data_IF_296391342709
#
_entry.id   IF_296391342709
#
_cell.length_a   1.000
_cell.length_b   1.000
_cell.length_c   1.000
_cell.angle_alpha   90.00
_cell.angle_beta   90.00
_cell.angle_gamma   90.00
#
_symmetry.space_group_name_H-M   'P 1'
#
loop_
_entity.id
_entity.type
_entity.pdbx_description
1 polymer ?
#
# COMPACT_ATOMS: atom_id res chain seq x y z
N UNK A 1 -10.92 -15.14 18.89
CA UNK A 1 -10.26 -14.74 17.80
C UNK A 1 -9.67 -12.81 17.74
N UNK A 2 -10.06 -12.38 18.63
CA UNK A 2 -9.85 -10.81 18.47
C UNK A 2 -9.34 -9.85 19.49
N UNK A 3 -8.57 -10.89 20.11
CA UNK A 3 -7.80 -10.64 21.14
C UNK A 3 -6.57 -10.43 20.44
N UNK A 4 -5.53 -10.82 19.18
CA UNK A 4 -4.32 -10.08 18.43
C UNK A 4 -4.42 -8.68 18.13
N UNK A 5 -5.77 -8.61 17.43
CA UNK A 5 -5.17 -7.31 16.90
C UNK A 5 -5.92 -6.10 17.78
N UNK A 6 -6.28 -5.88 19.07
CA UNK A 6 -6.33 -4.73 19.96
C UNK A 6 -5.05 -5.10 20.55
N UNK A 7 -3.97 -6.02 20.78
CA UNK A 7 -2.41 -6.06 21.50
C UNK A 7 -1.48 -5.16 20.04
N UNK A 8 -1.97 -5.01 18.50
CA UNK A 8 -1.31 -4.46 17.85
C UNK A 8 -1.13 -2.89 17.70
N UNK A 9 -2.49 -2.70 17.68
CA UNK A 9 -2.88 -0.77 18.08
C UNK A 9 -2.20 -1.11 19.43
N UNK A 10 -2.50 -1.07 20.62
CA UNK A 10 -1.77 -0.33 21.74
C UNK A 10 -0.22 -0.78 21.88
N UNK A 11 0.45 -1.51 21.08
CA UNK A 11 1.93 -0.94 21.32
C UNK A 11 2.69 -0.27 20.32
N UNK A 12 1.91 0.31 19.49
CA UNK A 12 2.20 1.68 18.63
C UNK A 12 2.36 2.76 19.35
N UNK A 13 1.36 2.84 20.36
CA UNK A 13 1.09 3.90 20.77
C UNK A 13 2.31 4.60 22.20
N UNK A 14 2.92 4.12 23.04
CA UNK A 14 3.63 4.04 23.56
C UNK A 14 5.09 4.19 23.17
N UNK A 15 6.03 4.02 21.86
CA UNK A 15 7.18 4.60 21.43
C UNK A 15 7.25 5.49 20.88
N UNK A 16 6.30 6.62 20.80
CA UNK A 16 7.08 8.03 19.99
C UNK A 16 6.84 9.00 21.12
N UNK A 17 7.36 9.40 22.18
CA UNK A 17 7.55 10.57 22.69
C UNK A 17 9.11 10.43 22.82
N UNK A 18 9.53 11.39 21.84
CA UNK A 18 10.66 12.08 22.16
C UNK A 18 12.02 12.32 20.88
N UNK A 19 12.41 13.10 20.16
CA UNK A 19 13.05 13.81 18.93
C UNK A 19 12.60 14.30 18.15
N UNK A 20 12.26 15.65 18.37
CA UNK A 20 13.54 16.59 17.69
C UNK A 20 13.25 17.04 16.41
N UNK A 21 13.04 18.56 16.65
CA UNK A 21 13.11 18.77 14.85
C UNK A 21 14.75 19.78 14.01
N UNK A 22 14.63 19.51 13.00
CA UNK A 22 15.72 19.73 11.97
C UNK A 22 15.14 20.24 10.68
N UNK A 23 15.81 21.42 10.84
CA UNK A 23 15.74 22.24 9.02
C UNK A 23 16.58 21.75 7.73
N UNK A 24 15.98 22.06 6.43
CA UNK A 24 16.39 21.78 5.15
C UNK A 24 16.81 23.27 4.61
N UNK A 25 18.04 22.81 4.41
CA UNK A 25 18.70 24.10 3.88
C UNK A 25 18.93 23.32 2.00
N UNK A 26 18.55 23.56 0.95
CA UNK A 26 18.71 23.14 -0.17
C UNK A 26 19.50 24.29 -1.53
N UNK A 27 20.72 23.95 -1.68
CA UNK A 27 21.35 24.68 -3.00
C UNK A 27 21.33 24.06 -4.14
N UNK A 28 21.04 24.80 -5.43
CA UNK A 28 21.18 24.73 -6.53
C UNK A 28 22.45 24.42 -7.37
N UNK A 29 22.21 23.20 -8.07
CA UNK A 29 23.42 23.41 -9.39
C UNK A 29 23.02 22.72 -10.88
N UNK A 30 23.25 23.08 -11.62
CA UNK A 30 22.82 22.59 -12.95
C UNK A 30 23.61 21.23 -13.55
N UNK A 31 23.14 20.87 -14.77
CA UNK A 31 23.98 20.19 -15.74
C UNK A 31 24.70 19.32 -15.80
N UNK A 32 24.18 18.01 -16.70
CA UNK A 32 24.81 17.67 -17.87
C UNK A 32 24.43 16.14 -18.13
N UNK A 33 23.98 15.49 -19.42
CA UNK A 33 23.93 14.42 -19.68
C UNK A 33 24.81 13.43 -20.32
N UNK A 34 25.00 12.48 -20.00
CA UNK A 34 25.14 11.56 -21.25
C UNK A 34 24.34 10.12 -21.85
N UNK A 35 24.49 9.90 -22.89
CA UNK A 35 23.14 8.68 -23.71
C UNK A 35 23.99 7.75 -23.34
N UNK A 36 22.80 6.81 -23.46
CA UNK A 36 22.28 5.24 -23.80
C UNK A 36 23.34 4.68 -24.04
N UNK A 37 23.02 3.12 -23.15
CA UNK A 37 23.52 1.97 -23.67
C UNK A 37 22.71 0.85 -22.94
N UNK A 38 21.04 1.06 -23.13
CA UNK A 38 20.24 0.23 -22.59
C UNK A 38 20.52 -1.05 -23.53
N UNK A 39 20.89 -2.17 -22.92
CA UNK A 39 20.50 -3.28 -22.82
C UNK A 39 21.59 -4.47 -22.81
N UNK A 40 20.96 -4.50 -21.37
CA UNK A 40 21.01 -6.34 -20.42
C UNK A 40 20.80 -5.65 -18.96
N UNK A 41 19.65 -5.69 -18.66
CA UNK A 41 19.79 -5.26 -17.18
C UNK A 41 17.85 -6.11 -17.19
N UNK A 42 17.68 -7.26 -17.01
CA UNK A 42 16.98 -8.19 -16.93
C UNK A 42 17.00 -8.33 -15.17
N UNK A 43 16.31 -7.75 -14.36
CA UNK A 43 16.04 -8.37 -12.85
C UNK A 43 17.47 -8.52 -12.14
N UNK A 44 17.95 -7.31 -11.94
CA UNK A 44 18.19 -7.32 -10.10
C UNK A 44 17.60 -6.74 -9.44
N UNK A 45 17.77 -7.61 -8.14
CA UNK A 45 16.89 -6.89 -7.59
C UNK A 45 17.01 -5.38 -6.69
N UNK A 46 15.89 -5.01 -6.42
CA UNK A 46 16.16 -3.29 -6.00
C UNK A 46 17.10 -2.86 -4.87
N UNK A 47 17.51 -3.97 -3.93
CA UNK A 47 18.22 -3.65 -2.73
C UNK A 47 19.71 -3.60 -3.79
N UNK A 48 20.07 -4.56 -4.41
CA UNK A 48 21.97 -4.50 -5.09
C UNK A 48 21.74 -3.24 -5.86
N UNK A 49 20.88 -2.94 -6.84
CA UNK A 49 20.77 -1.43 -7.18
C UNK A 49 21.14 -0.23 -6.41
N UNK A 50 20.26 -0.58 -4.92
CA UNK A 50 20.82 0.57 -3.36
C UNK A 50 22.27 0.49 -3.34
N UNK A 51 22.59 -0.76 -3.36
CA UNK A 51 24.21 -1.18 -2.53
C UNK A 51 24.61 -0.84 -3.35
N UNK A 52 24.89 -1.10 -5.23
CA UNK A 52 25.57 -0.23 -6.12
C UNK A 52 25.82 1.28 -5.67
N UNK A 53 24.65 1.69 -5.84
CA UNK A 53 24.39 3.46 -5.91
C UNK A 53 25.14 3.84 -4.91
N UNK A 54 25.04 3.51 -3.20
CA UNK A 54 25.82 3.56 -1.98
C UNK A 54 27.23 3.63 -2.29
N UNK A 55 27.61 2.42 -2.79
CA UNK A 55 28.97 1.97 -3.38
C UNK A 55 29.84 3.43 -3.78
N UNK A 56 28.98 3.57 -4.85
CA UNK A 56 29.62 4.76 -6.03
C UNK A 56 29.95 5.91 -5.30
N UNK A 57 28.68 5.91 -4.28
CA UNK A 57 28.68 7.68 -3.74
C UNK A 57 30.19 7.51 -3.01
N UNK A 58 30.49 6.72 -2.24
CA UNK A 58 31.61 6.37 -1.31
C UNK A 58 32.65 6.35 -2.01
N UNK A 59 33.08 5.75 -3.25
CA UNK A 59 34.07 5.76 -4.10
C UNK A 59 34.39 7.09 -4.76
N UNK A 60 33.35 7.68 -5.39
CA UNK A 60 33.16 9.29 -5.57
C UNK A 60 33.97 10.25 -4.75
N UNK A 61 33.68 10.35 -3.05
CA UNK A 61 33.68 11.60 -2.23
C UNK A 61 35.50 11.42 -2.62
N UNK A 62 36.35 12.84 -2.80
CA UNK A 62 37.66 13.07 -2.52
C UNK A 62 38.13 12.99 -1.67
N UNK A 63 39.54 12.16 -1.90
CA UNK A 63 40.47 11.46 -1.08
C UNK A 63 41.23 12.80 -0.28
N UNK A 64 40.66 13.67 -0.54
CA UNK A 64 41.24 15.54 0.14
C UNK A 64 40.83 15.54 1.30
N UNK A 65 39.24 15.50 1.63
CA UNK A 65 38.64 15.77 2.39
C UNK A 65 38.72 14.66 3.43
N UNK A 66 39.51 14.10 3.76
CA UNK A 66 39.35 12.67 4.62
C UNK A 66 40.61 12.76 6.21
N UNK A 67 40.46 12.59 6.81
CA UNK A 67 41.75 12.59 7.76
C UNK A 67 41.98 11.54 7.87
N UNK A 68 43.77 10.96 8.09
CA UNK A 68 44.17 10.02 8.10
C UNK A 68 43.46 8.75 8.89
N UNK A 69 42.56 8.98 10.02
CA UNK A 69 41.95 7.34 10.51
C UNK A 69 40.98 7.61 9.71
N UNK A 70 40.20 8.28 9.03
CA UNK A 70 38.98 7.79 7.82
C UNK A 70 39.75 7.23 7.09
N UNK A 71 40.90 7.53 6.44
CA UNK A 71 41.58 6.40 5.30
C UNK A 71 41.52 4.88 5.08
N UNK A 72 41.19 4.88 6.53
CA UNK A 72 41.52 2.99 6.33
C UNK A 72 40.06 2.58 6.75
N UNK A 73 38.81 3.52 7.18
CA UNK A 73 38.01 3.00 7.02
C UNK A 73 36.90 2.99 5.73
N UNK A 74 37.17 4.24 4.90
CA UNK A 74 37.08 4.21 3.35
C UNK A 74 37.83 3.68 2.55
N UNK A 75 38.81 2.88 2.92
CA UNK A 75 39.63 2.31 1.99
C UNK A 75 38.70 0.66 2.54
N UNK A 76 38.53 0.20 3.45
CA UNK A 76 37.93 -1.03 3.68
C UNK A 76 36.51 -0.99 3.37
N UNK A 77 35.59 0.12 2.87
CA UNK A 77 34.48 0.68 2.45
C UNK A 77 34.64 0.22 1.16
N UNK A 78 35.24 0.87 0.52
CA UNK A 78 35.46 0.56 -1.18
C UNK A 78 35.52 -0.90 -1.16
N UNK A 79 36.42 -1.76 -0.35
CA UNK A 79 37.20 -3.28 -1.02
C UNK A 79 35.26 -3.92 -0.42
N UNK A 80 35.02 -3.60 0.42
CA UNK A 80 33.62 -4.12 0.54
C UNK A 80 32.92 -4.30 -0.61
N UNK A 81 32.50 -2.54 -1.24
CA UNK A 81 31.45 -2.24 -1.86
C UNK A 81 32.40 -2.90 -3.51
N UNK A 82 33.34 -3.38 -3.91
CA UNK A 82 33.91 -3.47 -5.08
C UNK A 82 33.66 -5.45 -4.89
N UNK A 83 33.52 -5.52 -3.86
CA UNK A 83 33.35 -7.19 -3.64
C UNK A 83 31.89 -7.28 -3.41
N UNK A 84 30.93 -6.51 -3.52
CA UNK A 84 29.17 -7.20 -3.77
C UNK A 84 29.16 -6.42 -5.22
N UNK A 85 29.81 -5.89 -5.96
CA UNK A 85 29.42 -5.42 -7.37
C UNK A 85 30.38 -6.20 -7.96
N UNK A 86 31.17 -7.12 -7.66
CA UNK A 86 31.95 -8.40 -8.32
C UNK A 86 31.21 -9.97 -8.63
N UNK A 87 30.69 -10.15 -7.53
CA UNK A 87 29.77 -11.04 -6.79
C UNK A 87 28.60 -11.08 -6.34
N UNK A 88 27.70 -10.45 -7.28
CA UNK A 88 26.03 -10.37 -6.86
C UNK A 88 25.51 -11.23 -6.65
N UNK A 89 25.64 -12.72 -6.96
CA UNK A 89 24.60 -13.82 -6.51
C UNK A 89 24.87 -14.72 -5.50
N UNK A 90 26.34 -14.33 -5.04
CA UNK A 90 26.37 -14.85 -3.43
C UNK A 90 26.15 -14.06 -2.62
N UNK A 91 25.45 -12.81 -2.42
CA UNK A 91 25.12 -12.12 -1.32
C UNK A 91 23.94 -11.92 -0.28
N UNK A 92 22.57 -12.79 -1.34
CA UNK A 92 21.73 -12.77 -0.96
C UNK A 92 20.67 -12.37 0.64
N UNK A 93 21.37 -12.99 1.99
CA UNK A 93 21.04 -13.31 3.23
C UNK A 93 21.79 -12.24 3.78
N UNK A 94 23.16 -11.63 3.60
CA UNK A 94 24.02 -10.65 4.15
C UNK A 94 23.76 -9.19 3.32
N UNK A 95 23.14 -9.44 2.30
CA UNK A 95 23.17 -7.94 1.29
C UNK A 95 22.27 -6.49 2.28
N UNK A 96 21.42 -6.82 3.45
CA UNK A 96 20.89 -6.07 4.50
C UNK A 96 22.14 -5.42 5.21
N UNK A 97 23.13 -6.46 5.74
CA UNK A 97 23.86 -6.30 7.02
C UNK A 97 24.96 -5.12 6.06
N UNK A 98 25.08 -5.70 4.74
CA UNK A 98 26.35 -4.78 3.97
C UNK A 98 25.59 -3.27 3.83
N UNK A 99 24.33 -3.48 3.22
CA UNK A 99 23.44 -2.01 3.15
C UNK A 99 23.91 -0.95 4.23
N UNK A 100 23.41 -1.76 5.24
CA UNK A 100 23.43 -0.96 6.52
C UNK A 100 24.65 -0.20 6.85
N UNK A 101 25.86 -1.13 6.88
CA UNK A 101 27.28 -0.71 7.08
C UNK A 101 27.52 0.53 6.06
N UNK A 102 26.93 0.03 4.49
CA UNK A 102 27.24 1.50 3.94
C UNK A 102 26.90 2.92 4.09
N UNK A 103 25.76 2.37 4.52
CA UNK A 103 24.99 3.74 4.75
C UNK A 103 25.09 4.40 6.05
N UNK A 104 26.04 3.83 6.98
CA UNK A 104 26.49 4.26 8.18
C UNK A 104 28.14 4.92 7.98
N UNK A 105 28.77 3.93 7.10
CA UNK A 105 29.77 4.92 6.10
C UNK A 105 29.36 6.28 5.68
N UNK A 106 28.20 6.27 4.17
CA UNK A 106 27.87 7.59 4.28
C UNK A 106 27.85 8.37 4.76
N UNK A 107 26.94 8.31 6.20
CA UNK A 107 26.60 9.04 6.92
C UNK A 107 27.63 9.81 7.66
N UNK A 108 28.61 8.91 8.26
CA UNK A 108 29.98 9.31 8.54
C UNK A 108 30.50 11.04 7.90
N UNK A 109 30.81 9.91 6.52
CA UNK A 109 31.70 10.64 5.99
C UNK A 109 30.70 12.08 5.17
N UNK A 110 29.26 12.25 5.18
CA UNK A 110 29.07 13.17 4.93
C UNK A 110 28.83 14.39 6.11
N UNK A 111 29.09 13.98 7.36
CA UNK A 111 28.98 14.70 8.84
C UNK A 111 30.29 14.77 9.11
N UNK A 112 31.27 14.35 8.52
CA UNK A 112 32.12 14.76 8.98
C UNK A 112 32.72 15.92 8.01
N UNK A 113 32.43 17.50 9.13
CA UNK A 113 32.55 18.48 8.78
C UNK A 113 33.72 18.49 8.86
N UNK A 114 34.52 19.48 8.09
CA UNK A 114 36.18 20.36 7.77
C UNK A 114 35.97 21.42 9.44
N UNK A 115 36.20 20.50 9.97
CA UNK A 115 36.70 21.25 11.45
C UNK A 115 38.00 22.34 11.15
N UNK A 116 37.49 23.68 10.95
CA UNK A 116 38.09 24.92 10.42
C UNK A 116 39.40 25.05 11.74
N UNK A 117 40.47 24.03 12.04
CA UNK A 117 41.96 24.90 12.06
C UNK A 117 41.83 26.12 13.68
N UNK A 118 41.47 24.86 14.41
CA UNK A 118 41.21 26.16 15.91
C UNK A 118 41.09 24.49 16.95
N UNK A 119 42.63 24.66 17.50
CA UNK A 119 42.59 23.03 18.21
C UNK A 119 41.85 23.12 20.01
N UNK A 120 40.95 22.52 19.62
CA UNK A 120 39.99 21.95 20.57
C UNK A 120 39.90 20.49 20.12
N UNK A 121 40.27 19.63 21.81
CA UNK A 121 40.46 18.40 21.28
C UNK A 121 39.46 17.28 20.74
N UNK A 122 39.94 16.43 19.51
CA UNK A 122 38.88 15.48 18.96
C UNK A 122 38.31 14.57 20.37
N UNK A 123 36.91 14.46 20.39
CA UNK A 123 35.99 13.91 21.11
C UNK A 123 36.37 12.21 20.70
N UNK A 124 36.80 12.01 22.31
CA UNK A 124 37.63 10.67 22.07
C UNK A 124 36.25 9.68 21.77
N UNK A 125 34.82 10.12 21.52
CA UNK A 125 33.58 9.47 21.00
C UNK A 125 33.68 8.91 19.67
N UNK A 126 34.39 9.62 18.94
CA UNK A 126 34.25 9.62 17.24
C UNK A 126 35.25 9.22 16.97
N UNK A 127 36.06 8.57 17.38
CA UNK A 127 37.35 7.62 17.41
C UNK A 127 37.11 6.27 17.75
N UNK A 128 35.89 6.44 19.00
CA UNK A 128 35.52 4.77 18.97
C UNK A 128 34.54 4.42 18.00
N UNK A 129 33.90 5.22 17.93
CA UNK A 129 32.63 4.83 16.65
C UNK A 129 33.33 4.68 15.10
N UNK A 130 34.50 5.27 14.86
CA UNK A 130 35.30 4.92 13.70
C UNK A 130 35.55 3.54 14.01
N UNK A 131 36.65 3.18 15.12
CA UNK A 131 37.31 1.84 15.42
C UNK A 131 36.06 0.68 15.35
N UNK A 132 34.36 1.19 16.10
CA UNK A 132 33.78 0.04 16.00
C UNK A 132 33.07 -0.81 14.53
N UNK A 133 33.03 0.69 14.20
CA UNK A 133 32.43 0.57 12.61
C UNK A 133 33.98 0.19 11.47
N UNK A 134 34.97 -0.48 12.08
CA UNK A 134 36.49 -0.63 11.17
C UNK A 134 36.15 -2.25 11.17
N UNK A 135 35.85 -2.77 12.86
CA UNK A 135 35.81 -3.73 13.27
C UNK A 135 34.63 -4.21 12.09
N UNK A 136 33.16 -3.97 12.30
CA UNK A 136 32.03 -4.34 11.93
C UNK A 136 32.67 -4.78 10.21
N UNK A 137 33.19 -3.78 9.73
CA UNK A 137 33.72 -4.17 8.37
C UNK A 137 34.23 -5.13 8.24
N UNK A 138 35.17 -5.40 8.83
CA UNK A 138 36.45 -6.58 8.86
C UNK A 138 35.49 -8.04 8.94
N UNK A 139 34.66 -8.00 10.03
CA UNK A 139 33.56 -9.39 9.94
C UNK A 139 33.30 -9.44 9.15
N UNK A 140 32.50 -8.69 8.62
CA UNK A 140 31.43 -9.32 7.29
C UNK A 140 32.13 -9.20 6.05
N UNK A 141 33.69 -8.64 6.05
CA UNK A 141 34.52 -8.71 5.01
C UNK A 141 35.07 -10.50 5.01
N UNK A 142 35.29 -10.59 6.26
CA UNK A 142 36.17 -12.52 6.45
C UNK A 142 34.78 -13.35 6.58
N UNK A 143 33.76 -12.54 7.13
CA UNK A 143 32.33 -14.23 6.59
C UNK A 143 32.12 -14.26 4.89
N UNK A 144 32.50 -12.57 4.33
CA UNK A 144 32.40 -13.02 2.71
C UNK A 144 33.41 -14.13 1.97
N UNK A 145 34.31 -13.62 2.72
CA UNK A 145 35.56 -14.94 2.08
C UNK A 145 35.55 -16.37 2.73
N UNK A 146 35.29 -16.33 3.80
CA UNK A 146 34.92 -18.02 4.28
C UNK A 146 34.02 -18.56 3.47
N UNK A 147 32.95 -17.70 2.73
CA UNK A 147 31.76 -18.69 1.75
C UNK A 147 32.19 -18.81 0.54
N UNK A 148 33.42 -18.10 -0.05
CA UNK A 148 33.80 -18.25 -1.04
C UNK A 148 34.55 -19.49 -0.94
N UNK A 149 35.59 -19.82 -0.01
CA UNK A 149 36.52 -20.97 0.29
C UNK A 149 35.99 -22.24 0.46
N UNK A 150 34.87 -22.36 1.21
CA UNK A 150 33.61 -23.65 1.46
C UNK A 150 33.51 -23.86 0.32
N UNK A 151 32.98 -22.87 -0.49
CA UNK A 151 32.34 -23.58 -1.94
C UNK A 151 33.65 -24.47 -2.87
N UNK A 152 34.36 -24.13 -3.15
CA UNK A 152 35.24 -24.74 -3.97
C UNK A 152 35.86 -25.93 -3.54
N UNK A 153 35.69 -26.33 -2.05
CA UNK A 153 36.26 -27.27 -1.44
C UNK A 153 34.63 -28.32 -2.01
N UNK A 154 33.38 -27.67 -1.94
CA UNK A 154 32.21 -28.90 -2.31
C UNK A 154 32.28 -29.24 -3.28
N UNK A 155 32.88 -27.69 -4.58
CA UNK A 155 32.66 -28.11 -5.89
C UNK A 155 33.41 -29.15 -6.77
N UNK A 156 34.31 -29.61 -6.02
CA UNK A 156 35.60 -30.59 -7.03
C UNK A 156 35.09 -32.02 -5.84
N UNK A 157 33.70 -32.16 -5.61
CA UNK A 157 33.75 -33.66 -4.56
C UNK A 157 32.17 -34.04 -5.52
N UNK A 158 31.60 -33.94 -6.50
CA UNK A 158 30.70 -33.94 -7.53
C UNK A 158 30.94 -34.81 -8.42
N UNK A 159 31.54 -35.44 -8.89
CA UNK A 159 31.94 -35.92 -10.75
C UNK A 159 32.01 -37.40 -10.09
N UNK A 160 31.46 -38.27 -9.54
CA UNK A 160 31.16 -39.53 -9.49
C UNK A 160 29.98 -39.76 -9.25
N UNK A 161 28.53 -40.39 -10.00
CA UNK A 161 28.20 -41.28 -10.01
C UNK A 161 27.09 -41.77 -10.80
N UNK A 162 27.46 -42.23 -11.88
CA UNK A 162 26.00 -42.58 -12.71
C UNK A 162 25.46 -43.95 -12.88
N UNK A 163 23.92 -43.69 -13.25
CA UNK A 163 23.68 -45.44 -13.97
C UNK A 163 22.05 -46.00 -13.31
N UNK A 164 21.19 -45.87 -13.89
CA UNK A 164 20.60 -47.01 -13.99
C UNK A 164 19.02 -47.36 -13.42
N UNK A 165 18.28 -47.33 -14.54
CA UNK A 165 17.10 -48.76 -14.40
C UNK A 165 15.88 -48.58 -13.27
N UNK A 166 14.72 -49.24 -13.66
CA UNK A 166 13.78 -49.89 -14.73
C UNK A 166 12.37 -50.35 -14.66
N UNK A 167 11.30 -49.83 -15.41
CA UNK A 167 10.28 -50.89 -15.87
C UNK A 167 9.90 -51.87 -14.63
N UNK A 168 8.87 -51.42 -14.54
CA UNK A 168 7.68 -52.88 -14.39
C UNK A 168 6.07 -52.97 -14.69
N UNK A 169 5.84 -53.86 -15.96
CA UNK A 169 4.69 -54.10 -16.42
C UNK A 169 3.94 -55.03 -15.63
N UNK A 170 2.51 -54.93 -15.53
CA UNK A 170 1.85 -56.22 -15.48
C UNK A 170 0.15 -56.14 -15.46
N UNK A 171 -0.21 -57.16 -16.75
CA UNK A 171 -1.11 -57.90 -17.35
C UNK A 171 -2.19 -58.73 -15.97
N UNK A 172 -3.40 -58.72 -16.49
CA UNK A 172 -3.93 -59.81 -16.91
C UNK A 172 -5.41 -60.18 -17.26
N UNK A 173 -6.01 -60.48 -18.19
CA UNK A 173 -7.44 -61.16 -18.59
C UNK A 173 -8.02 -61.91 -17.85
N UNK A 174 -9.27 -62.10 -17.77
CA UNK A 174 -10.10 -63.35 -17.66
C UNK A 174 -11.74 -63.27 -17.93
N UNK A 175 -12.30 -63.95 -18.35
CA UNK A 175 -13.43 -64.18 -19.41
C UNK A 175 -14.87 -64.77 -18.83
N UNK A 176 -15.95 -64.66 -19.24
CA UNK A 176 -17.06 -65.44 -18.90
C UNK A 176 -17.84 -65.47 -18.06
N UNK A 177 -19.36 -64.91 -18.15
CA UNK A 177 -20.42 -65.79 -18.15
C UNK A 177 -21.79 -64.47 -18.20
N UNK A 178 -22.19 -64.94 -19.22
CA UNK A 178 -23.95 -64.28 -19.87
C UNK A 178 -24.67 -64.89 -18.75
N UNK A 179 -25.30 -63.95 -18.03
CA UNK A 179 -26.70 -64.08 -17.45
C UNK A 179 -27.62 -62.98 -17.23
N UNK A 180 -28.81 -63.08 -18.05
CA UNK A 180 -29.55 -61.67 -18.47
C UNK A 180 -29.89 -60.35 -17.35
N UNK A 181 -29.86 -59.65 -17.97
CA UNK A 181 -29.48 -58.33 -17.68
C UNK A 181 -31.28 -57.85 -16.96
N UNK A 182 -31.17 -57.55 -15.63
CA UNK A 182 -32.03 -56.72 -14.82
C UNK A 182 -31.62 -55.31 -15.15
N UNK A 183 -32.68 -54.23 -15.73
CA UNK A 183 -31.89 -53.08 -15.53
C UNK A 183 -30.69 -52.41 -14.62
N UNK A 184 -30.02 -51.86 -14.56
CA UNK A 184 -29.02 -51.76 -13.44
C UNK A 184 -29.63 -50.50 -12.73
N UNK A 185 -30.08 -50.52 -11.94
CA UNK A 185 -30.26 -49.60 -10.88
C UNK A 185 -28.63 -48.68 -10.42
N UNK A 186 -28.76 -47.88 -10.93
CA UNK A 186 -27.31 -47.12 -10.80
C UNK A 186 -27.53 -46.22 -10.04
N UNK A 187 -27.26 -47.37 -8.41
CA UNK A 187 -26.53 -46.64 -7.07
C UNK A 187 -25.47 -46.10 -7.82
N UNK A 188 -25.82 -44.62 -7.43
CA UNK A 188 -24.44 -43.69 -7.95
C UNK A 188 -23.87 -43.37 -6.60
N UNK A 189 -23.27 -43.72 -6.05
CA UNK A 189 -22.68 -43.83 -4.65
C UNK A 189 -22.58 -42.38 -4.92
N UNK A 190 -23.88 -41.42 -4.21
CA UNK A 190 -24.01 -39.86 -3.78
C UNK A 190 -22.79 -39.58 -3.12
N UNK A 191 -21.84 -40.37 -2.37
CA UNK A 191 -21.28 -40.13 -1.28
C UNK A 191 -19.87 -39.51 -1.56
N UNK A 192 -19.00 -39.39 -2.72
CA UNK A 192 -17.91 -38.87 -2.89
C UNK A 192 -17.68 -37.25 -3.53
N UNK A 193 -18.94 -36.81 -3.65
CA UNK A 193 -18.87 -34.80 -4.53
C UNK A 193 -18.99 -34.00 -2.99
N UNK A 194 -19.88 -34.22 -1.71
CA UNK A 194 -20.01 -33.53 -0.98
C UNK A 194 -18.47 -33.21 -0.03
N UNK A 195 -17.40 -33.87 0.16
CA UNK A 195 -16.14 -33.46 0.59
C UNK A 195 -16.17 -32.80 -0.41
N UNK A 196 -15.58 -32.44 -1.26
CA UNK A 196 -15.04 -31.35 -1.96
C UNK A 196 -15.36 -30.14 -2.24
N UNK A 197 -16.98 -29.96 -2.20
CA UNK A 197 -17.81 -28.80 -2.16
C UNK A 197 -17.18 -28.30 -0.83
N UNK A 198 -17.26 -29.30 0.45
CA UNK A 198 -17.29 -27.86 1.80
C UNK A 198 -15.47 -27.76 1.88
N UNK A 199 -14.54 -28.00 1.74
CA UNK A 199 -13.16 -28.25 1.37
C UNK A 199 -12.98 -26.18 -0.17
N UNK A 200 -13.84 -26.59 -1.00
CA UNK A 200 -14.07 -25.47 -1.88
C UNK A 200 -15.11 -24.33 -1.08
N UNK A 201 -15.57 -23.74 -0.54
CA UNK A 201 -17.01 -23.20 0.21
C UNK A 201 -15.50 -22.06 1.18
N UNK A 202 -14.89 -23.72 1.78
CA UNK A 202 -13.94 -22.92 3.49
C UNK A 202 -12.75 -21.96 2.54
N UNK A 203 -12.72 -22.36 1.58
CA UNK A 203 -10.97 -21.52 1.01
C UNK A 203 -11.89 -20.90 -0.19
N UNK A 204 -12.76 -20.28 -0.70
CA UNK A 204 -13.94 -18.91 -1.07
C UNK A 204 -13.60 -18.13 0.40
N UNK A 205 -14.17 -18.66 0.71
CA UNK A 205 -14.53 -17.59 1.99
C UNK A 205 -13.16 -16.82 2.74
N UNK A 206 -11.94 -17.83 2.36
CA UNK A 206 -10.85 -17.09 2.81
C UNK A 206 -10.40 -16.43 1.92
N UNK A 207 -10.19 -16.76 0.69
CA UNK A 207 -10.17 -15.99 -0.43
C UNK A 207 -10.53 -14.80 -0.36
N UNK A 208 -11.82 -14.60 -0.55
CA UNK A 208 -12.16 -13.44 -0.52
C UNK A 208 -12.19 -12.37 0.44
N UNK A 209 -12.30 -12.86 1.59
CA UNK A 209 -11.71 -12.01 3.36
C UNK A 209 -10.29 -11.66 2.26
N UNK A 210 -9.07 -12.65 2.50
CA UNK A 210 -7.69 -11.89 2.20
C UNK A 210 -7.75 -11.16 1.18
N UNK A 211 -8.25 -11.14 -0.26
CA UNK A 211 -8.92 -9.96 -0.96
C UNK A 211 -9.31 -8.74 -0.53
N UNK A 212 -10.57 -9.23 0.35
CA UNK A 212 -11.26 -8.18 0.82
C UNK A 212 -9.97 -6.95 2.02
N UNK A 213 -9.33 -8.08 2.57
CA UNK A 213 -7.87 -7.22 3.41
C UNK A 213 -7.18 -6.50 2.92
N UNK A 214 -6.95 -6.93 1.92
CA UNK A 214 -5.84 -6.74 0.59
C UNK A 214 -6.16 -5.41 -0.24
N UNK A 215 -7.49 -5.45 -0.26
CA UNK A 215 -8.20 -4.07 -1.00
C UNK A 215 -8.19 -3.53 -0.50
N UNK A 216 -8.62 -3.62 1.02
CA UNK A 216 -9.40 -2.35 1.87
C UNK A 216 -8.16 -1.78 2.40
N UNK A 217 -6.73 -2.16 2.45
CA UNK A 217 -5.63 -1.92 3.00
C UNK A 217 -5.08 -0.72 1.89
N UNK A 218 -5.12 -1.58 0.48
CA UNK A 218 -4.19 -1.26 -0.49
C UNK A 218 -5.04 0.20 -1.25
N UNK A 219 -6.12 -0.20 -1.39
CA UNK A 219 -7.11 1.19 -1.67
C UNK A 219 -6.70 2.56 -1.48
N UNK A 220 -6.78 2.28 -0.11
CA UNK A 220 -6.02 3.30 -0.08
C UNK A 220 -4.74 4.15 0.18
N UNK A 221 -3.71 3.52 0.18
CA UNK A 221 -2.34 3.78 -0.74
C UNK A 221 -2.72 4.30 -1.94
N UNK A 222 -3.41 3.17 -2.82
CA UNK A 222 -3.44 3.93 -4.43
C UNK A 222 -4.42 5.05 -4.73
N UNK A 223 -5.34 5.88 -3.40
CA UNK A 223 -5.78 7.01 -3.82
C UNK A 223 -4.81 7.51 -3.05
N UNK A 224 -4.29 7.69 -2.20
CA UNK A 224 -3.38 8.64 -1.61
C UNK A 224 -1.89 8.56 -2.75
N UNK A 225 -1.62 7.62 -3.36
CA UNK A 225 -0.91 7.63 -4.50
C UNK A 225 -1.26 8.89 -5.41
N UNK A 226 -2.42 8.68 -5.44
CA UNK A 226 -3.18 9.62 -6.65
C UNK A 226 -3.06 10.81 -6.16
N UNK A 227 -3.90 10.89 -4.77
CA UNK A 227 -3.53 12.56 -4.94
C UNK A 227 -2.33 12.88 -4.47
N UNK A 228 -1.01 12.13 -3.95
CA UNK A 228 0.27 12.48 -4.64
C UNK A 228 0.22 12.77 -5.85
N UNK A 229 0.19 12.04 -6.92
CA UNK A 229 0.55 12.31 -8.41
C UNK A 229 -0.24 13.32 -9.07
N UNK A 230 -1.42 13.83 -8.01
CA UNK A 230 -2.16 15.37 -8.53
C UNK A 230 -1.25 16.53 -8.23
N UNK A 231 -0.87 16.13 -6.65
CA UNK A 231 -0.28 17.63 -5.67
C UNK A 231 1.33 17.95 -6.65
N UNK A 232 1.76 16.39 -7.22
CA UNK A 232 3.10 16.60 -7.75
C UNK A 232 3.10 16.95 -8.98
N UNK A 233 1.90 16.84 -10.06
CA UNK A 233 1.81 17.06 -11.46
C UNK A 233 1.26 18.52 -11.85
N UNK A 234 0.76 18.97 -10.17
CA UNK A 234 0.00 20.58 -11.14
C UNK A 234 1.27 21.26 -10.38
N UNK A 235 1.75 21.92 -11.62
CA UNK A 235 3.19 22.32 -11.82
C UNK A 235 3.75 22.63 -10.90
N UNK A 236 4.64 22.58 -10.34
CA UNK A 236 5.75 24.05 -9.57
C UNK A 236 5.27 25.55 -9.77
N UNK A 237 4.59 25.92 -8.61
CA UNK A 237 4.13 27.18 -8.92
C UNK A 237 4.88 28.10 -9.70
N UNK A 238 4.67 28.19 -10.93
CA UNK A 238 5.94 28.87 -11.14
C UNK A 238 6.44 30.16 -10.47
N UNK A 239 7.77 29.75 -10.80
CA UNK A 239 8.98 30.19 -9.35
C UNK A 239 8.63 31.88 -8.99
N UNK A 240 8.46 32.61 -9.76
CA UNK A 240 7.86 33.88 -9.97
C UNK A 240 6.23 34.12 -10.50
N UNK A 241 5.43 33.87 -8.67
CA UNK A 241 4.63 34.49 -9.19
C UNK A 241 3.91 35.98 -9.91
N UNK A 242 3.30 36.14 -10.88
CA UNK A 242 3.36 37.11 -11.81
C UNK A 242 2.97 38.02 -10.90
N UNK A 243 4.28 39.07 -11.10
CA UNK A 243 4.17 40.22 -9.70
C UNK A 243 2.54 41.60 -10.87
N UNK A 244 1.41 40.79 -9.80
CA UNK A 244 0.40 41.61 -10.41
C UNK A 244 0.64 43.02 -10.66
N UNK A 245 1.12 44.00 -11.37
CA UNK A 245 1.46 44.98 -11.58
C UNK A 245 0.26 46.20 -11.28
N UNK A 246 0.44 46.25 -9.65
CA UNK A 246 -0.63 47.26 -9.25
C UNK A 246 0.28 48.82 -9.55
N UNK A 247 -0.16 49.07 -10.45
CA UNK A 247 0.19 50.33 -10.50
C UNK A 247 -0.72 51.12 -9.79
N UNK A 248 0.02 51.94 -8.71
CA UNK A 248 -0.55 52.83 -7.81
C UNK A 248 -1.44 52.59 -6.95
N UNK A 249 -1.38 52.06 -5.57
CA UNK A 249 -2.36 52.55 -4.63
C UNK A 249 -1.22 52.62 -3.32
N UNK A 250 -0.45 53.59 -2.94
CA UNK A 250 0.32 54.06 -2.34
C UNK A 250 0.45 53.97 -0.72
N UNK A 251 -0.70 53.14 -0.11
CA UNK A 251 -1.46 53.54 1.13
C UNK A 251 -1.84 51.76 1.79
N UNK A 252 -1.59 51.10 1.27
CA UNK A 252 -1.74 49.22 2.05
C UNK A 252 -0.37 48.48 1.75
N UNK A 253 -0.36 48.17 3.12
CA UNK A 253 0.72 47.58 3.44
C UNK A 253 0.88 46.13 2.72
N UNK A 254 2.19 46.00 2.54
CA UNK A 254 2.53 44.81 1.44
C UNK A 254 2.25 43.47 2.06
N UNK A 255 0.63 43.35 2.48
CA UNK A 255 0.34 42.16 2.54
C UNK A 255 0.39 40.90 1.63
N UNK A 256 1.47 39.99 2.12
CA UNK A 256 1.65 38.64 1.65
C UNK A 256 1.34 38.03 0.07
N UNK A 257 1.75 38.78 -1.15
CA UNK A 257 1.84 37.97 -1.98
C UNK A 257 1.92 36.11 -2.58
N UNK A 258 2.55 35.87 -1.29
CA UNK A 258 2.84 34.48 -0.88
C UNK A 258 1.42 33.76 -0.82
N UNK A 259 0.27 34.16 -0.18
CA UNK A 259 -0.91 33.40 0.22
C UNK A 259 -1.75 33.48 -0.92
N UNK A 260 -1.52 34.14 -1.78
CA UNK A 260 -2.63 34.18 -3.51
C UNK A 260 -2.05 33.13 -3.89
N UNK A 261 -0.85 32.58 -3.82
CA UNK A 261 -0.45 31.55 -5.01
C UNK A 261 -0.94 30.10 -4.15
N UNK A 262 -0.80 29.99 -2.66
CA UNK A 262 -1.10 28.77 -2.13
C UNK A 262 -2.95 28.94 -2.23
N UNK A 263 -3.56 30.08 -2.54
CA UNK A 263 -4.99 30.25 -2.53
C UNK A 263 -5.48 29.54 -3.82
N UNK A 264 -4.82 29.83 -5.00
CA UNK A 264 -5.10 29.37 -6.37
C UNK A 264 -4.70 28.01 -6.52
N UNK A 265 -3.53 27.46 -6.14
CA UNK A 265 -3.00 25.85 -6.03
C UNK A 265 -4.49 25.00 -5.11
N UNK A 266 -5.25 25.53 -3.80
CA UNK A 266 -6.05 25.23 -2.64
C UNK A 266 -7.01 24.67 -3.74
N UNK A 267 -7.61 25.84 -4.48
CA UNK A 267 -8.82 26.17 -5.39
C UNK A 267 -8.93 25.15 -6.45
N UNK A 268 -7.62 24.60 -6.99
CA UNK A 268 -7.06 24.03 -8.34
C UNK A 268 -7.44 22.28 -7.37
N UNK A 269 -7.03 22.10 -6.62
CA UNK A 269 -6.81 20.70 -5.61
C UNK A 269 -8.53 20.41 -5.05
N UNK A 270 -9.22 21.28 -4.85
CA UNK A 270 -10.26 21.61 -4.29
C UNK A 270 -11.62 21.15 -5.18
N UNK A 271 -11.45 21.56 -5.77
CA UNK A 271 -12.56 21.59 -7.14
C UNK A 271 -12.04 20.45 -7.80
N UNK A 272 -11.07 19.84 -7.91
CA UNK A 272 -11.18 18.50 -8.42
C UNK A 272 -11.61 17.44 -7.67
N UNK A 273 -11.21 17.48 -6.02
CA UNK A 273 -11.86 16.80 -4.91
C UNK A 273 -13.39 16.85 -5.23
N UNK A 274 -14.12 17.83 -5.30
CA UNK A 274 -15.32 17.95 -4.86
C UNK A 274 -16.17 17.65 -5.99
N UNK A 275 -15.32 17.79 -7.90
CA UNK A 275 -15.73 16.86 -8.80
C UNK A 275 -15.83 15.57 -8.43
N UNK A 276 -15.09 14.82 -8.52
CA UNK A 276 -14.69 13.54 -8.52
C UNK A 276 -15.50 12.99 -7.04
N UNK A 277 -16.10 13.73 -6.20
CA UNK A 277 -16.87 12.89 -4.92
C UNK A 277 -18.23 13.32 -5.59
N UNK A 278 -18.56 14.47 -6.31
CA UNK A 278 -19.86 14.70 -6.98
C UNK A 278 -20.32 13.74 -7.71
N UNK A 279 -19.14 13.21 -8.77
CA UNK A 279 -19.02 12.16 -9.53
C UNK A 279 -19.51 10.98 -8.83
N UNK A 280 -19.08 10.56 -7.83
CA UNK A 280 -18.75 9.13 -6.94
C UNK A 280 -20.35 9.22 -6.13
N UNK A 281 -21.06 10.15 -5.75
CA UNK A 281 -22.66 10.32 -4.99
C UNK A 281 -23.16 10.11 -6.08
N UNK A 282 -23.60 11.09 -7.86
CA UNK A 282 -24.19 10.11 -8.55
C UNK A 282 -23.92 8.71 -8.88
N UNK A 283 -22.99 8.12 -9.02
CA UNK A 283 -22.40 6.80 -9.17
C UNK A 283 -23.21 5.73 -7.79
N UNK A 284 -23.02 6.28 -6.68
CA UNK A 284 -23.68 5.61 -6.00
C UNK A 284 -25.18 5.35 -5.60
N UNK A 285 -25.91 6.62 -6.17
CA UNK A 285 -27.00 6.57 -6.63
C UNK A 285 -27.83 5.41 -7.33
N UNK A 286 -26.90 5.42 -8.82
CA UNK A 286 -27.28 4.98 -9.85
C UNK A 286 -26.95 3.50 -9.38
N UNK A 287 -26.01 3.19 -8.53
CA UNK A 287 -25.96 1.17 -8.08
C UNK A 287 -27.03 0.88 -7.09
N UNK A 288 -27.61 1.87 -6.32
CA UNK A 288 -28.16 1.89 -5.16
C UNK A 288 -29.64 1.61 -6.22
N UNK A 289 -29.97 2.50 -6.93
CA UNK A 289 -31.55 1.96 -7.98
C UNK A 289 -31.27 1.22 -8.34
N UNK A 290 -30.36 0.56 -9.22
CA UNK A 290 -30.19 -0.85 -9.83
C UNK A 290 -29.98 -1.98 -9.05
N UNK A 291 -29.58 -1.92 -7.99
CA UNK A 291 -29.72 -2.86 -6.60
C UNK A 291 -31.00 -3.39 -6.23
N UNK A 292 -31.56 -2.40 -5.61
CA UNK A 292 -33.23 -1.88 -5.42
C UNK A 292 -33.90 -2.94 -6.86
N UNK A 293 -33.87 -2.57 -8.09
CA UNK A 293 -34.62 -2.91 -9.03
C UNK A 293 -34.18 -4.54 -8.84
N UNK A 294 -32.77 -5.27 -8.63
CA UNK A 294 -32.78 -6.49 -8.78
C UNK A 294 -33.25 -7.24 -7.81
N UNK A 295 -33.49 -6.92 -6.50
CA UNK A 295 -34.36 -7.09 -5.29
C UNK A 295 -36.07 -7.44 -5.54
N UNK A 296 -36.44 -5.89 -6.44
CA UNK A 296 -37.86 -6.19 -6.39
C UNK A 296 -38.14 -7.84 -7.18
N UNK A 297 -36.92 -8.77 -7.90
CA UNK A 297 -37.23 -9.13 -8.74
C UNK A 297 -37.59 -10.73 -7.75
N UNK A 298 -38.55 -11.17 -7.36
CA UNK A 298 -39.37 -12.22 -6.24
C UNK A 298 -38.31 -13.38 -6.10
N UNK A 299 -37.99 -14.31 -7.15
CA UNK A 299 -37.14 -15.46 -7.73
C UNK A 299 -35.74 -14.60 -6.83
N UNK A 300 -35.11 -13.16 -6.97
CA UNK A 300 -33.87 -13.36 -6.50
C UNK A 300 -34.09 -12.87 -4.61
N UNK A 301 -35.31 -12.61 -3.74
CA UNK A 301 -35.34 -12.78 -2.80
C UNK A 301 -35.32 -14.25 -1.81
N UNK A 302 -35.79 -14.81 -2.79
CA UNK A 302 -35.69 -16.34 -2.49
C UNK A 302 -34.47 -17.00 -2.14
N UNK A 303 -33.56 -16.27 -3.32
CA UNK A 303 -32.36 -17.35 -3.23
C UNK A 303 -30.90 -16.25 -2.15
N UNK A 304 -30.61 -16.95 -1.27
CA UNK A 304 -29.78 -16.11 -0.55
C UNK A 304 -28.22 -16.12 -0.96
N UNK A 305 -27.93 -16.34 -1.60
CA UNK A 305 -27.10 -16.84 -2.41
C UNK A 305 -26.34 -15.16 -3.49
N UNK A 306 -27.76 -14.94 -4.53
CA UNK A 306 -28.10 -13.82 -5.01
C UNK A 306 -27.83 -12.22 -4.25
N UNK A 307 -28.86 -12.72 -3.17
CA UNK A 307 -29.23 -11.70 -2.26
C UNK A 307 -28.37 -11.00 -1.25
N UNK A 308 -27.58 -12.07 -1.11
CA UNK A 308 -26.64 -11.35 0.21
C UNK A 308 -25.82 -10.16 -0.04
N UNK A 309 -24.53 -10.52 -1.53
CA UNK A 309 -23.88 -9.54 -1.59
C UNK A 309 -25.02 -8.37 -2.85
N UNK A 310 -25.73 -8.68 -2.63
CA UNK A 310 -26.72 -7.11 -3.18
C UNK A 310 -27.11 -6.44 -2.16
N UNK A 311 -27.15 -6.98 -0.58
CA UNK A 311 -27.46 -6.19 0.63
C UNK A 311 -26.04 -5.68 1.27
N UNK A 312 -25.28 -6.15 0.96
CA UNK A 312 -23.87 -5.79 1.07
C UNK A 312 -23.26 -4.54 0.14
N UNK A 313 -23.88 -4.56 -0.98
CA UNK A 313 -23.31 -3.71 -2.12
C UNK A 313 -24.28 -2.16 -2.11
N UNK A 314 -25.74 -2.85 -1.10
CA UNK A 314 -26.44 -1.51 -0.56
C UNK A 314 -26.13 -1.03 0.58
N UNK A 315 -26.06 -1.41 1.41
CA UNK A 315 -24.81 -1.11 2.30
C UNK A 315 -23.72 -0.05 2.00
N UNK A 316 -22.89 -0.51 1.69
CA UNK A 316 -21.99 0.48 0.86
C UNK A 316 -22.02 1.28 -0.09
N UNK A 317 -23.17 0.91 -0.81
CA UNK A 317 -23.38 2.31 -1.50
C UNK A 317 -24.05 3.31 -0.86
N UNK A 318 -25.28 3.03 0.56
CA UNK A 318 -25.61 3.97 1.01
C UNK A 318 -24.12 4.81 2.62
N UNK A 319 -23.83 4.15 2.95
CA UNK A 319 -22.52 4.42 3.43
C UNK A 319 -21.83 5.34 2.70
N UNK A 320 -20.93 5.22 0.90
CA UNK A 320 -20.30 5.92 0.32
C UNK A 320 -21.41 7.29 -0.31
N UNK A 321 -22.79 7.02 -0.30
CA UNK A 321 -23.32 8.24 -0.30
C UNK A 321 -23.22 9.53 0.72
N UNK A 322 -23.34 8.81 2.10
CA UNK A 322 -23.34 9.46 3.20
C UNK A 322 -21.98 10.31 3.51
N UNK A 323 -21.01 9.61 3.20
CA UNK A 323 -19.94 10.46 3.43
C UNK A 323 -19.28 11.14 2.63
N UNK A 324 -19.47 11.26 1.13
CA UNK A 324 -19.22 11.99 0.04
C UNK A 324 -20.73 12.76 0.37
N UNK A 325 -21.60 12.94 0.51
CA UNK A 325 -22.23 14.40 1.05
C UNK A 325 -22.02 15.21 2.09
N UNK A 326 -21.90 14.42 3.13
CA UNK A 326 -20.95 14.94 4.48
C UNK A 326 -19.65 15.71 4.15
N UNK A 327 -18.92 15.29 3.07
CA UNK A 327 -17.45 15.99 2.48
C UNK A 327 -17.99 17.00 1.49
N UNK A 328 -19.10 17.02 0.59
CA UNK A 328 -19.05 18.09 -0.36
C UNK A 328 -19.53 18.96 0.43
N UNK A 329 -20.80 18.97 1.57
CA UNK A 329 -20.53 20.17 2.41
C UNK A 329 -19.87 20.73 3.60
N UNK A 330 -18.98 20.00 3.50
CA UNK A 330 -18.24 20.49 4.40
C UNK A 330 -16.87 21.76 3.83
N UNK A 331 -16.92 21.28 2.83
CA UNK A 331 -15.23 21.67 2.14
C UNK A 331 -16.17 23.21 1.16
N UNK A 332 -17.64 22.63 0.60
CA UNK A 332 -18.09 23.75 -0.09
C UNK A 332 -18.34 24.79 0.98
N UNK A 333 -18.39 24.67 2.22
CA UNK A 333 -18.81 25.87 3.06
C UNK A 333 -17.20 26.74 3.85
N UNK A 334 -16.33 25.78 3.23
CA UNK A 334 -14.86 26.35 3.62
C UNK A 334 -14.18 26.50 2.76
N UNK A 335 -14.28 26.44 1.65
CA UNK A 335 -13.30 26.58 0.61
C UNK A 335 -12.13 27.55 1.00
N UNK A 336 -12.47 29.07 1.41
CA UNK A 336 -11.20 29.57 1.86
C UNK A 336 -11.06 29.70 3.58
N UNK A 337 -11.34 28.98 3.97
CA UNK A 337 -10.53 28.94 5.18
C UNK A 337 -9.18 28.28 5.07
N UNK A 338 -8.74 28.98 6.23
CA UNK A 338 -7.04 28.92 6.74
C UNK A 338 -6.98 27.55 6.66
N UNK A 339 -7.57 26.96 8.03
CA UNK A 339 -7.91 25.41 8.58
C UNK A 339 -7.75 24.44 6.77
N UNK A 340 -8.91 24.23 6.02
CA UNK A 340 -7.76 23.80 4.68
C UNK A 340 -7.17 24.07 3.98
N UNK A 341 -6.80 25.29 3.69
CA UNK A 341 -5.57 25.55 2.89
C UNK A 341 -4.35 25.04 3.97
N UNK A 342 -4.18 25.20 5.12
CA UNK A 342 -3.21 24.22 6.21
C UNK A 342 -3.48 22.39 5.95
N UNK A 343 -4.30 22.13 6.13
CA UNK A 343 -4.79 20.76 5.83
C UNK A 343 -4.34 20.34 4.02
N UNK A 344 -4.64 20.98 3.12
CA UNK A 344 -4.32 20.80 1.91
C UNK A 344 -2.69 20.64 1.69
N UNK A 345 -2.40 21.95 2.80
CA UNK A 345 -0.48 21.64 2.72
C UNK A 345 0.20 20.83 3.70
N UNK A 346 -0.81 20.18 4.24
CA UNK A 346 -0.39 18.16 5.17
C UNK A 346 -0.60 17.57 4.28
N UNK A 347 -1.36 17.72 3.23
CA UNK A 347 -1.57 16.49 2.18
C UNK A 347 -0.05 16.65 0.88
N UNK A 348 0.73 17.83 0.89
CA UNK A 348 1.67 17.59 0.14
C UNK A 348 2.91 17.55 0.96
N UNK A 349 3.02 17.72 1.91
CA UNK A 349 3.98 17.75 2.63
C UNK A 349 4.33 15.84 2.83
N UNK A 350 3.31 14.80 2.53
CA UNK A 350 3.34 13.51 3.17
C UNK A 350 4.30 13.09 2.14
N UNK A 351 5.44 13.08 2.65
CA UNK A 351 6.64 12.77 1.99
C UNK A 351 7.19 11.08 1.78
N UNK A 352 6.41 10.25 2.82
CA UNK A 352 6.57 9.46 3.74
C UNK A 352 5.53 8.24 3.00
N UNK A 353 6.16 6.87 2.89
CA UNK A 353 4.62 5.92 2.60
C UNK A 353 3.55 6.10 3.98
N UNK A 354 2.30 6.46 3.86
CA UNK A 354 1.22 7.04 4.20
C UNK A 354 0.95 5.79 6.13
N UNK A 355 1.02 6.91 6.93
CA UNK A 355 0.73 6.60 8.46
C UNK A 355 -1.00 5.92 8.20
N UNK A 356 -1.41 4.75 8.84
CA UNK A 356 -3.28 4.75 8.63
C UNK A 356 -3.55 5.89 9.39
N UNK A 357 -2.59 7.03 10.37
CA UNK A 357 -3.10 7.55 11.36
C UNK A 357 -3.52 9.40 10.73
N UNK A 358 -2.86 8.95 9.02
CA UNK A 358 -2.98 10.01 8.38
C UNK A 358 -4.51 11.24 7.92
N UNK A 359 -4.64 11.72 8.23
CA UNK A 359 -6.32 13.11 7.86
C UNK A 359 -6.29 12.37 5.82
N UNK A 360 -5.43 11.81 5.37
CA UNK A 360 -5.75 11.70 4.34
C UNK A 360 -6.23 10.20 3.73
N UNK A 361 -6.61 9.47 4.95
CA UNK A 361 -7.41 8.30 4.76
C UNK A 361 -9.15 8.31 4.65
N UNK A 362 -8.97 9.40 5.24
CA UNK A 362 -10.62 9.95 5.02
C UNK A 362 -11.44 10.48 3.89
N UNK A 363 -9.77 11.26 3.25
CA UNK A 363 -10.03 11.58 1.50
C UNK A 363 -10.68 10.52 0.91
N UNK A 364 -10.06 9.28 0.58
CA UNK A 364 -10.46 7.91 0.02
C UNK A 364 -11.97 7.56 0.50
N UNK A 365 -12.11 7.47 1.67
CA UNK A 365 -13.43 6.52 1.83
C UNK A 365 -14.82 6.20 1.39
N UNK A 366 -15.16 7.42 0.32
CA UNK A 366 -16.66 7.63 -0.69
C UNK A 366 -15.73 6.41 -1.74
N UNK A 367 -14.51 6.66 -2.48
CA UNK A 367 -14.38 5.94 -3.33
C UNK A 367 -14.45 4.36 -3.50
N UNK A 368 -13.43 4.49 -1.85
CA UNK A 368 -13.26 2.75 -1.64
C UNK A 368 -14.26 2.10 -1.25
N UNK A 369 -15.76 2.99 -0.96
CA UNK A 369 -16.99 2.26 -0.53
C UNK A 369 -18.09 2.23 -2.01
N UNK A 370 -17.50 3.19 -2.80
CA UNK A 370 -18.11 3.15 -4.22
C UNK A 370 -18.04 1.53 -5.10
N UNK A 371 -16.44 1.52 -4.58
CA UNK A 371 -15.52 0.88 -5.58
C UNK A 371 -15.99 -0.92 -5.14
N UNK A 372 -16.10 -0.84 -3.43
CA UNK A 372 -17.17 -1.93 -2.93
C UNK A 372 -18.14 -2.59 -3.45
N UNK A 373 -18.83 -1.35 -3.50
CA UNK A 373 -20.49 -2.20 -3.57
C UNK A 373 -20.67 -1.92 -5.09
N UNK A 374 -19.94 -1.67 -6.12
CA UNK A 374 -19.84 -1.94 -7.48
C UNK A 374 -19.42 -3.31 -7.61
N UNK A 375 -18.58 -3.85 -6.99
CA UNK A 375 -18.01 -5.25 -7.37
C UNK A 375 -18.85 -6.26 -6.64
N UNK A 376 -19.47 -5.79 -5.25
CA UNK A 376 -20.16 -6.42 -5.06
C UNK A 376 -21.48 -6.73 -5.74
N UNK A 377 -22.38 -5.50 -6.40
CA UNK A 377 -23.24 -5.44 -7.04
C UNK A 377 -23.14 -6.63 -8.50
N UNK A 378 -22.17 -6.44 -8.75
CA UNK A 378 -21.03 -7.44 -10.19
C UNK A 378 -21.39 -8.77 -9.58
N UNK A 379 -21.36 -9.31 -8.70
CA UNK A 379 -20.75 -10.32 -8.28
C UNK A 379 -21.99 -10.99 -7.67
N UNK A 380 -23.35 -9.88 -7.64
CA UNK A 380 -24.91 -10.03 -7.42
C UNK A 380 -25.22 -10.70 -8.90
N UNK A 381 -24.88 -10.21 -9.64
CA UNK A 381 -25.23 -10.28 -11.27
C UNK A 381 -24.84 -11.42 -11.63
N UNK A 382 -23.65 -11.54 -11.35
CA UNK A 382 -23.12 -12.90 -11.88
C UNK A 382 -23.59 -14.08 -11.18
N UNK A 383 -23.98 -13.74 -10.13
CA UNK A 383 -24.50 -15.27 -9.19
C UNK A 383 -25.66 -15.31 -9.87
N UNK A 384 -26.84 -14.28 -9.81
CA UNK A 384 -27.98 -14.44 -10.79
C UNK A 384 -27.84 -14.87 -12.20
N UNK A 385 -26.69 -14.58 -13.13
CA UNK A 385 -26.80 -14.97 -14.29
C UNK A 385 -26.67 -16.88 -14.48
N UNK A 386 -25.49 -17.01 -13.48
CA UNK A 386 -25.71 -18.22 -12.92
C UNK A 386 -26.69 -19.14 -12.60
N UNK A 387 -27.53 -19.00 -11.79
CA UNK A 387 -28.56 -19.59 -11.55
C UNK A 387 -29.81 -19.42 -12.10
N UNK A 388 -30.13 -18.66 -13.53
CA UNK A 388 -31.07 -18.82 -14.01
C UNK A 388 -30.34 -19.80 -15.43
N UNK A 389 -29.58 -20.16 -16.02
CA UNK A 389 -28.76 -21.09 -16.57
C UNK A 389 -29.14 -22.56 -16.39
N UNK A 390 -29.77 -22.92 -15.38
CA UNK A 390 -29.50 -24.28 -14.13
C UNK A 390 -31.08 -24.85 -14.86
N UNK A 391 -32.07 -24.24 -14.97
CA UNK A 391 -33.58 -24.14 -14.99
C UNK A 391 -33.92 -25.01 -16.00
N UNK A 392 -33.27 -24.85 -17.03
CA UNK A 392 -34.29 -25.32 -18.23
C UNK A 392 -33.58 -26.46 -19.16
N UNK A 393 -32.65 -27.23 -19.11
CA UNK A 393 -32.28 -28.01 -20.36
C UNK A 393 -33.13 -29.24 -20.54
N UNK A 394 -33.83 -29.96 -19.63
CA UNK A 394 -34.86 -30.84 -19.52
C UNK A 394 -36.09 -30.48 -19.03
N UNK A 395 -37.23 -30.54 -19.95
CA UNK A 395 -38.32 -30.03 -19.08
C UNK A 395 -38.89 -31.45 -18.29
N UNK A 396 -38.65 -31.52 -17.85
CA UNK A 396 -39.16 -32.59 -16.64
C UNK A 396 -39.19 -31.51 -15.33
N UNK A 397 -40.37 -31.61 -15.14
CA UNK A 397 -41.01 -30.86 -13.24
C UNK A 397 -40.25 -31.33 -12.56
N UNK A 398 -38.52 -30.90 -12.03
CA UNK A 398 -38.00 -31.44 -11.30
C UNK A 398 -38.60 -30.83 -10.47
N UNK A 399 -39.20 -31.68 -9.50
CA UNK A 399 -39.30 -31.14 -7.89
C UNK A 399 -38.25 -30.36 -7.52
N UNK A 400 -38.12 -29.02 -7.77
CA UNK A 400 -36.66 -28.43 -7.62
C UNK A 400 -36.26 -28.48 -5.95
N UNK A 401 -35.69 -29.15 -5.47
CA UNK A 401 -35.38 -29.18 -4.06
C UNK A 401 -34.23 -27.44 -4.20
N UNK A 402 -35.29 -26.70 -3.44
CA UNK A 402 -34.99 -25.39 -3.24
C UNK A 402 -33.80 -25.98 -2.42
N UNK A 403 -32.53 -25.04 -2.74
CA UNK A 403 -31.20 -25.59 -2.15
C UNK A 403 -31.36 -24.14 -0.86
N UNK A 404 -32.62 -24.80 0.54
CA UNK A 404 -32.86 -24.37 1.14
C UNK A 404 -31.38 -24.16 1.86
N UNK A 405 -30.70 -22.90 1.93
CA UNK A 405 -29.10 -22.68 2.63
C UNK A 405 -29.56 -23.32 4.12
N UNK A 406 -28.73 -24.30 4.44
CA UNK A 406 -28.86 -24.26 6.13
C UNK A 406 -29.12 -23.31 7.10
N UNK A 407 -29.78 -23.41 7.85
CA UNK A 407 -30.04 -22.28 8.62
C UNK A 407 -29.03 -21.28 9.31
N UNK A 408 -28.14 -22.53 9.26
CA UNK A 408 -26.98 -21.48 9.88
C UNK A 408 -26.13 -20.43 9.19
N UNK A 409 -26.51 -20.83 7.95
CA UNK A 409 -25.73 -20.09 7.16
C UNK A 409 -26.05 -18.74 6.66
N UNK A 410 -27.71 -18.72 6.50
CA UNK A 410 -28.55 -17.41 6.86
C UNK A 410 -28.42 -16.52 8.31
N UNK A 411 -28.44 -17.06 9.27
CA UNK A 411 -27.54 -16.34 10.62
C UNK A 411 -26.12 -16.03 10.31
N UNK A 412 -24.77 -16.65 9.42
CA UNK A 412 -23.91 -16.24 9.73
C UNK A 412 -24.04 -14.62 8.56
N UNK A 413 -25.04 -15.00 7.57
CA UNK A 413 -24.67 -13.71 6.79
C UNK A 413 -25.23 -12.67 7.05
N UNK A 414 -26.51 -12.91 8.12
CA UNK A 414 -26.71 -11.22 8.63
C UNK A 414 -25.46 -10.91 10.05
N UNK A 415 -24.77 -12.02 10.70
CA UNK A 415 -23.97 -11.50 11.65
C UNK A 415 -22.91 -10.80 10.76
N UNK A 416 -22.64 -10.90 9.53
CA UNK A 416 -21.37 -10.22 8.52
C UNK A 416 -22.14 -9.41 8.73
N UNK A 417 -23.28 -8.73 7.82
CA UNK A 417 -23.81 -7.71 7.30
C UNK A 417 -24.50 -7.00 8.67
N UNK A 418 -24.45 -7.24 9.80
CA UNK A 418 -24.14 -6.21 10.90
C UNK A 418 -22.92 -5.73 11.68
N UNK A 419 -21.86 -6.62 11.30
CA UNK A 419 -20.56 -6.55 11.23
C UNK A 419 -20.28 -5.29 10.14
N UNK A 420 -20.43 -5.90 9.09
CA UNK A 420 -20.02 -4.42 8.36
C UNK A 420 -20.69 -3.44 8.44
N UNK A 421 -22.08 -3.20 9.22
CA UNK A 421 -22.88 -1.78 9.62
C UNK A 421 -21.82 -1.16 10.25
N UNK A 422 -21.99 -2.07 11.58
CA UNK A 422 -20.93 -1.52 12.63
C UNK A 422 -19.81 -0.83 12.25
N UNK A 423 -18.96 -1.45 11.55
CA UNK A 423 -17.51 -1.03 10.60
C UNK A 423 -17.65 0.24 10.22
N UNK A 424 -18.70 0.33 9.43
CA UNK A 424 -19.09 2.00 8.79
C UNK A 424 -19.68 2.68 9.29
N UNK A 425 -20.37 2.60 10.18
CA UNK A 425 -20.70 3.44 11.31
C UNK A 425 -19.01 3.95 11.94
N UNK A 426 -18.59 2.90 11.97
CA UNK A 426 -17.03 3.34 12.82
C UNK A 426 -15.93 4.25 11.92
N UNK A 427 -15.90 4.23 11.08
CA UNK A 427 -15.60 5.20 9.70
C UNK A 427 -16.25 6.23 9.85
N UNK A 428 -17.71 6.55 9.78
CA UNK A 428 -18.08 7.87 10.02
C UNK A 428 -17.82 8.52 11.04
N UNK A 429 -17.82 7.91 12.58
CA UNK A 429 -17.28 8.39 13.57
C UNK A 429 -16.03 8.88 13.29
N UNK A 430 -15.32 8.17 12.57
CA UNK A 430 -13.39 8.70 12.37
C UNK A 430 -13.74 9.81 11.33
N UNK A 431 -14.35 9.72 10.55
CA UNK A 431 -14.43 10.98 9.17
C UNK A 431 -15.20 12.54 10.07
N UNK A 432 -16.19 12.49 10.95
CA UNK A 432 -16.58 13.47 11.60
C UNK A 432 -15.87 13.87 12.64
N UNK A 433 -14.67 12.67 13.46
CA UNK A 433 -13.79 13.43 14.47
C UNK A 433 -12.72 14.21 13.49
N UNK A 434 -12.26 14.03 12.68
CA UNK A 434 -11.38 14.44 11.45
C UNK A 434 -11.69 15.57 11.24
N UNK A 435 -13.10 15.69 11.00
CA UNK A 435 -13.99 16.94 10.28
C UNK A 435 -13.77 18.36 11.38
N UNK A 436 -14.04 17.50 13.06
CA UNK A 436 -14.10 18.38 13.93
C UNK A 436 -12.55 19.02 14.07
N UNK A 437 -11.72 18.34 13.78
CA UNK A 437 -10.05 18.21 14.33
C UNK A 437 -10.04 19.62 13.19
N UNK A 438 -10.03 19.70 11.55
CA UNK A 438 -10.16 20.57 10.47
C UNK A 438 -10.90 21.68 11.16
N UNK A 439 -12.00 22.08 11.13
CA UNK A 439 -12.98 22.64 11.99
C UNK A 439 -12.35 23.71 13.15
N UNK A 440 -11.68 23.04 14.25
CA UNK A 440 -11.13 23.47 15.41
C UNK A 440 -10.15 24.06 15.17
N UNK A 441 -8.94 23.72 14.07
CA UNK A 441 -7.89 24.47 13.74
C UNK A 441 -8.18 25.74 12.42
N UNK A 442 -9.16 25.91 11.94
CA UNK A 442 -9.97 26.73 11.36
C UNK A 442 -10.60 28.26 12.59
N UNK A 443 -10.90 27.89 13.73
CA UNK A 443 -11.24 28.48 14.78
C UNK A 443 -9.93 29.43 15.60
N UNK A 444 -9.61 28.52 15.19
CA UNK A 444 -7.73 28.93 15.93
C UNK A 444 -7.19 29.87 15.04
N UNK A 445 -7.17 29.85 13.68
CA UNK A 445 -6.64 30.42 13.21
C UNK A 445 -7.43 32.06 12.62
N UNK A 446 -8.61 31.93 12.76
CA UNK A 446 -9.48 33.30 12.20
C UNK A 446 -9.52 33.95 13.93
N UNK A 447 -9.49 33.10 14.85
CA UNK A 447 -9.17 34.56 15.99
C UNK A 447 -7.51 34.82 16.52
N UNK A 448 -6.56 34.21 15.68
CA UNK A 448 -5.15 34.71 15.47
C UNK A 448 -5.06 35.77 14.29
N UNK A 449 -6.06 35.85 13.54
CA UNK A 449 -5.88 37.03 12.41
C UNK A 449 -6.61 38.23 13.05
N UNK A 450 -7.38 38.02 14.04
CA UNK A 450 -8.39 38.95 14.33
C UNK A 450 -7.44 39.71 15.49
N UNK A 451 -6.76 39.31 15.81
CA UNK A 451 -5.77 39.67 17.39
C UNK A 451 -5.34 40.44 16.41
N UNK A 452 -4.46 40.28 15.35
CA UNK A 452 -3.24 40.79 14.89
C UNK A 452 -3.56 42.30 13.66
N UNK A 453 -5.03 42.40 13.67
CA UNK A 453 -5.00 43.68 13.23
C UNK A 453 -5.70 44.91 14.05
#
# INVERSE_FOLDING_TARGET
>A
MFIPILRYVRRTHRRTSNSVTGTTIKNRKDLVHPSNSESTQRSRSPLLQEAASLAISIITTPKSNVEPLSKNVVQQANELAQLVLTNPQNGKPKIKTVLEILRRVEFLVKHQTPSHRGGLGHSSNDEAALNTLGDDIRRVKEDLTMTEETRVEDSLAWDDTTTSTSISTNTNKTMLRRRCLPYPSLKINAIQVSSGLGAFRTHSTRLLFRFYILFLLDLPRFYASRIHTWTRNSDPLPQTCPSRNHSTSLLWPDFDQQSDCDLDFCDRVLTTLLREWKTLRVLSSIIFASVLAMLQIERVEEDSIVSTPAYFSLLFGVMSAISATILDLYFQCGKSSPGIIAWVHSLRNISEPMRLDDDSVVLALPAISTAWSTLLFIISIIAFTFEGYSGHADGTPVDTVHHILSPSASLSFRILLFIAMIIGIGYLVMLMRTLRKISRAQDTADFSGILRN
#
